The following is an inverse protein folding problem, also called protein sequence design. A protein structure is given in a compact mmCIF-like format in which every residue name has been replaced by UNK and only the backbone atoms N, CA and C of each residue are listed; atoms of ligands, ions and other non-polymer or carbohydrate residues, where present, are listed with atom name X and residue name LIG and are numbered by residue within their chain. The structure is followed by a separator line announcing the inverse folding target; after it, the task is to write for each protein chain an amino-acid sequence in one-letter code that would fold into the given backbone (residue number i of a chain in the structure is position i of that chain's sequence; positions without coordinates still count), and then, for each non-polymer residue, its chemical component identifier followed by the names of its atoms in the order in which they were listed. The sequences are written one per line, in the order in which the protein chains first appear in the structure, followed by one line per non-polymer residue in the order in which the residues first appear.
data_IF_996180949592
#
_entry.id   IF_996180949592
#
_cell.length_a   1.000
_cell.length_b   1.000
_cell.length_c   1.000
_cell.angle_alpha   90.00
_cell.angle_beta   90.00
_cell.angle_gamma   90.00
#
_symmetry.space_group_name_H-M   'P 1'
#
loop_
_entity.id
_entity.type
_entity.pdbx_description
1 polymer ?
#
# COMPACT_ATOMS: atom_id res chain seq x y z
N UNK A 1 67.95 -15.51 -22.13
CA UNK A 1 66.79 -16.71 -23.07
C UNK A 1 65.41 -15.79 -23.50
N UNK A 2 65.16 -15.54 -24.72
CA UNK A 2 64.26 -15.27 -25.55
C UNK A 2 63.97 -13.24 -25.36
N UNK A 3 63.83 -12.64 -26.17
CA UNK A 3 63.26 -11.42 -26.44
C UNK A 3 62.06 -11.62 -27.02
N UNK A 4 60.71 -11.18 -27.61
CA UNK A 4 60.09 -9.96 -28.51
C UNK A 4 58.70 -9.70 -28.11
N UNK A 5 58.81 -8.17 -28.05
CA UNK A 5 58.71 -7.52 -29.34
C UNK A 5 56.71 -7.32 -28.64
N UNK A 6 56.69 -6.08 -28.51
CA UNK A 6 56.37 -4.67 -29.01
C UNK A 6 55.24 -4.32 -29.77
N UNK A 7 54.35 -3.51 -29.26
CA UNK A 7 53.77 -2.19 -29.97
C UNK A 7 52.84 -1.74 -29.36
N UNK A 8 52.93 -0.42 -28.41
CA UNK A 8 53.15 0.94 -29.21
C UNK A 8 51.46 1.15 -30.13
N UNK A 9 50.77 1.67 -29.72
CA UNK A 9 50.79 3.18 -29.82
C UNK A 9 49.31 4.59 -28.40
N UNK A 10 50.79 5.35 -28.47
CA UNK A 10 50.21 6.78 -27.48
C UNK A 10 50.79 7.82 -29.03
N UNK A 11 49.75 8.78 -29.41
CA UNK A 11 49.38 10.23 -29.44
C UNK A 11 48.19 10.56 -29.61
N UNK A 12 48.15 11.88 -29.57
CA UNK A 12 48.79 13.29 -29.08
C UNK A 12 47.51 13.94 -28.64
N UNK A 13 48.00 14.92 -27.06
CA UNK A 13 47.67 16.25 -26.99
C UNK A 13 46.50 16.99 -27.97
N UNK A 14 45.66 17.78 -26.60
CA UNK A 14 45.93 19.45 -26.72
C UNK A 14 45.02 20.48 -27.98
N UNK A 15 43.31 20.97 -27.45
CA UNK A 15 43.29 22.15 -27.68
C UNK A 15 41.88 22.50 -27.16
N UNK A 16 41.65 22.83 -26.08
CA UNK A 16 42.05 24.39 -25.89
C UNK A 16 40.28 24.87 -24.61
N UNK A 17 41.08 25.64 -23.63
CA UNK A 17 40.14 26.31 -22.62
C UNK A 17 39.64 28.00 -23.23
N UNK A 18 38.21 27.70 -23.50
CA UNK A 18 37.75 29.62 -23.79
C UNK A 18 36.04 28.83 -23.90
N UNK A 19 34.81 29.47 -23.61
CA UNK A 19 34.86 30.66 -23.05
C UNK A 19 33.37 30.25 -21.96
N UNK A 20 33.62 31.25 -20.66
CA UNK A 20 33.03 31.67 -19.70
C UNK A 20 31.54 32.71 -20.22
N UNK A 21 30.37 32.86 -19.99
CA UNK A 21 29.74 34.01 -19.46
C UNK A 21 28.98 33.93 -21.00
N UNK A 22 27.79 33.42 -20.83
CA UNK A 22 26.37 33.03 -21.46
C UNK A 22 24.96 31.96 -20.99
N UNK A 23 24.95 32.54 -19.80
CA UNK A 23 24.28 31.29 -19.43
C UNK A 23 23.24 32.02 -18.54
N UNK A 24 23.12 32.97 -17.83
CA UNK A 24 23.25 34.28 -16.90
C UNK A 24 22.16 35.27 -17.64
N UNK A 25 20.83 34.94 -18.20
CA UNK A 25 19.47 35.50 -18.56
C UNK A 25 18.76 34.78 -18.84
N UNK A 26 18.11 33.59 -18.30
CA UNK A 26 16.51 33.28 -18.43
C UNK A 26 16.35 31.94 -17.46
N UNK A 27 16.67 33.10 -16.21
CA UNK A 27 15.92 33.08 -15.13
C UNK A 27 15.00 34.03 -15.03
N UNK A 28 13.60 34.33 -14.76
CA UNK A 28 12.31 35.17 -15.03
C UNK A 28 11.92 35.47 -15.81
N UNK A 29 11.45 34.46 -17.03
CA UNK A 29 9.83 34.49 -17.05
C UNK A 29 9.35 33.68 -16.68
N UNK A 30 7.96 33.82 -16.09
CA UNK A 30 7.09 33.30 -15.28
C UNK A 30 5.90 32.95 -16.05
N UNK A 31 5.96 31.62 -16.53
CA UNK A 31 4.87 31.17 -16.96
C UNK A 31 3.28 31.22 -15.76
N UNK A 32 2.42 32.12 -16.22
CA UNK A 32 1.27 31.80 -15.70
C UNK A 32 0.71 30.61 -15.84
N UNK A 33 0.61 29.73 -15.01
CA UNK A 33 0.20 28.12 -14.81
C UNK A 33 -1.67 28.26 -14.89
N UNK A 34 -2.19 28.30 -15.75
CA UNK A 34 -3.87 28.54 -15.81
C UNK A 34 -4.55 27.45 -15.18
N UNK A 35 -4.19 27.13 -13.84
CA UNK A 35 -5.20 25.90 -13.47
C UNK A 35 -6.70 25.92 -13.72
N UNK A 36 -7.40 24.60 -14.25
CA UNK A 36 -8.68 25.19 -14.38
C UNK A 36 -9.37 24.98 -13.05
N UNK A 37 -10.40 25.89 -13.28
CA UNK A 37 -10.93 25.71 -11.83
C UNK A 37 -11.97 24.69 -11.66
N UNK A 38 -11.58 23.55 -10.52
CA UNK A 38 -12.61 22.20 -10.36
C UNK A 38 -13.56 22.99 -9.95
N UNK A 39 -14.80 22.79 -11.04
CA UNK A 39 -16.21 22.80 -10.98
C UNK A 39 -16.59 21.81 -9.45
N UNK A 40 -17.30 22.50 -8.95
CA UNK A 40 -17.59 21.82 -7.59
C UNK A 40 -18.94 20.98 -8.20
N UNK A 41 -19.30 20.88 -9.08
CA UNK A 41 -20.52 20.47 -9.61
C UNK A 41 -20.73 18.93 -9.77
N UNK A 42 -19.41 18.49 -10.09
CA UNK A 42 -19.56 17.09 -10.61
C UNK A 42 -19.22 16.11 -9.54
N UNK A 43 -19.91 15.92 -8.43
CA UNK A 43 -20.58 14.66 -7.63
C UNK A 43 -20.86 13.65 -8.05
N UNK A 44 -20.68 12.76 -9.28
CA UNK A 44 -21.37 12.27 -9.77
C UNK A 44 -20.85 10.71 -8.93
N UNK A 45 -22.07 10.30 -8.09
CA UNK A 45 -22.65 9.25 -7.40
C UNK A 45 -22.89 8.67 -9.01
N UNK A 46 -22.27 7.87 -9.21
CA UNK A 46 -22.38 7.39 -10.52
C UNK A 46 -23.59 5.73 -9.86
N UNK A 47 -24.54 6.24 -9.60
CA UNK A 47 -25.88 5.38 -9.58
C UNK A 47 -26.15 4.03 -9.73
N UNK A 48 -25.43 3.44 -9.54
CA UNK A 48 -25.33 1.81 -10.06
C UNK A 48 -26.93 1.41 -10.30
N UNK A 49 -27.70 1.73 -11.50
CA UNK A 49 -28.52 0.98 -11.90
C UNK A 49 -28.44 -0.28 -12.54
N UNK A 50 -28.61 -1.11 -11.64
CA UNK A 50 -28.56 -2.31 -11.61
C UNK A 50 -28.89 -2.64 -13.40
N UNK A 51 -28.36 -3.06 -14.35
CA UNK A 51 -29.28 -2.94 -16.15
C UNK A 51 -29.44 -4.31 -15.82
N UNK A 52 -31.44 -3.82 -15.81
CA UNK A 52 -31.72 -5.71 -15.86
C UNK A 52 -31.04 -6.05 -17.18
N UNK A 53 -30.70 -7.17 -16.99
CA UNK A 53 -30.25 -8.04 -18.21
C UNK A 53 -31.54 -8.74 -17.98
N UNK A 54 -31.78 -9.30 -19.45
CA UNK A 54 -32.95 -9.92 -20.42
C UNK A 54 -32.68 -11.22 -19.22
N UNK A 55 -33.85 -11.89 -19.02
CA UNK A 55 -33.84 -12.89 -17.86
C UNK A 55 -33.27 -14.48 -19.11
N UNK A 56 -33.16 -14.13 -20.31
CA UNK A 56 -32.44 -14.78 -21.28
C UNK A 56 -31.01 -14.27 -21.97
N UNK A 57 -30.61 -13.49 -21.66
CA UNK A 57 -29.24 -13.70 -21.68
C UNK A 57 -28.06 -14.22 -20.95
N UNK A 58 -27.46 -14.97 -21.70
CA UNK A 58 -26.59 -16.08 -20.81
C UNK A 58 -24.91 -15.41 -20.70
N UNK A 59 -25.08 -13.95 -20.92
CA UNK A 59 -23.78 -13.39 -20.82
C UNK A 59 -24.16 -12.98 -19.00
N UNK A 60 -22.54 -13.25 -18.81
CA UNK A 60 -22.07 -12.51 -17.29
C UNK A 60 -22.53 -11.26 -16.92
N UNK A 61 -22.98 -10.92 -15.90
CA UNK A 61 -23.13 -9.18 -15.03
C UNK A 61 -21.82 -8.68 -15.53
N UNK A 62 -22.22 -7.37 -16.33
CA UNK A 62 -21.38 -6.16 -16.25
C UNK A 62 -20.91 -5.59 -15.11
N UNK A 63 -20.16 -5.57 -14.86
CA UNK A 63 -19.21 -4.76 -13.87
C UNK A 63 -19.00 -5.25 -12.43
N UNK A 64 -19.17 -6.53 -12.29
CA UNK A 64 -18.91 -7.46 -11.19
C UNK A 64 -17.45 -6.97 -10.71
N UNK A 65 -17.17 -7.48 -9.58
CA UNK A 65 -16.00 -6.92 -9.22
C UNK A 65 -14.66 -8.22 -9.56
N UNK A 66 -13.55 -7.64 -9.59
CA UNK A 66 -12.59 -8.56 -10.01
C UNK A 66 -11.94 -9.30 -8.53
N UNK A 67 -11.52 -10.36 -8.64
CA UNK A 67 -10.90 -10.90 -7.28
C UNK A 67 -10.32 -9.71 -6.37
N UNK A 68 -9.08 -8.99 -7.22
CA UNK A 68 -7.85 -8.32 -6.59
C UNK A 68 -8.98 -7.16 -5.74
N UNK A 69 -9.60 -6.75 -6.44
CA UNK A 69 -11.00 -5.37 -6.14
C UNK A 69 -11.69 -5.90 -5.03
N UNK A 70 -12.09 -6.68 -5.05
CA UNK A 70 -13.11 -7.62 -4.21
C UNK A 70 -11.99 -7.96 -2.99
N UNK A 71 -10.94 -8.69 -2.69
CA UNK A 71 -10.53 -8.80 -1.43
C UNK A 71 -9.62 -7.53 -0.74
N UNK A 72 -9.10 -6.57 -1.81
CA UNK A 72 -8.88 -5.11 -1.21
C UNK A 72 -10.26 -4.50 -0.37
N UNK A 73 -10.73 -4.73 -1.16
CA UNK A 73 -12.08 -3.76 -0.60
C UNK A 73 -12.43 -4.84 0.89
N UNK A 74 -12.71 -6.06 1.14
CA UNK A 74 -12.82 -6.61 2.28
C UNK A 74 -11.62 -6.04 3.26
N UNK A 75 -10.45 -5.97 2.75
CA UNK A 75 -9.20 -5.32 3.64
C UNK A 75 -9.70 -3.32 4.23
N UNK A 76 -10.29 -3.08 3.00
CA UNK A 76 -10.86 -1.32 3.28
C UNK A 76 -12.36 -1.67 4.28
N UNK A 77 -13.37 -2.65 4.48
CA UNK A 77 -14.15 -2.31 5.06
C UNK A 77 -14.00 -3.17 6.19
N UNK A 78 -12.52 -4.17 6.48
CA UNK A 78 -12.58 -4.37 7.74
C UNK A 78 -12.00 -3.20 8.42
N UNK A 79 -10.59 -2.27 7.80
CA UNK A 79 -10.40 -1.03 8.12
C UNK A 79 -11.68 -0.22 9.15
N UNK A 80 -12.78 -0.31 8.77
CA UNK A 80 -13.97 0.69 9.21
C UNK A 80 -14.19 -0.07 10.85
N UNK A 81 -13.76 -1.11 10.82
CA UNK A 81 -13.71 -1.47 12.35
C UNK A 81 -12.59 -1.57 13.52
N UNK A 82 -11.78 -0.51 13.25
CA UNK A 82 -10.84 0.64 13.81
C UNK A 82 -11.16 1.31 14.75
N UNK A 83 -11.06 1.26 15.97
CA UNK A 83 -11.10 2.17 16.76
C UNK A 83 -10.35 3.29 16.78
N UNK A 84 -9.07 3.23 16.17
CA UNK A 84 -7.93 4.40 16.09
C UNK A 84 -8.65 5.58 15.23
N UNK A 85 -8.55 6.33 16.17
CA UNK A 85 -8.98 7.99 15.64
C UNK A 85 -8.27 8.71 14.36
N UNK A 86 -6.77 7.87 14.40
CA UNK A 86 -6.26 8.71 13.37
C UNK A 86 -5.58 8.26 11.91
N UNK A 87 -5.91 6.48 12.16
CA UNK A 87 -5.27 5.93 10.46
C UNK A 87 -5.87 4.20 11.26
N UNK A 88 -6.84 4.42 10.02
CA UNK A 88 -7.50 2.82 9.95
C UNK A 88 -6.72 1.99 8.81
N UNK A 89 -6.81 0.57 8.98
CA UNK A 89 -6.08 -0.05 8.21
C UNK A 89 -6.53 -1.41 8.63
N UNK A 90 -6.42 -1.87 7.48
CA UNK A 90 -7.04 -3.48 7.54
C UNK A 90 -6.64 -4.42 6.19
N UNK A 91 -6.75 -5.97 6.64
CA UNK A 91 -5.64 -6.99 5.89
C UNK A 91 -6.93 -7.93 5.68
N UNK A 92 -6.54 -8.56 4.78
CA UNK A 92 -7.33 -9.51 3.78
C UNK A 92 -6.07 -10.74 3.86
N UNK A 93 -6.06 -11.92 4.48
CA UNK A 93 -5.22 -12.99 4.10
C UNK A 93 -6.12 -14.49 2.85
N UNK A 94 -5.32 -14.40 1.78
CA UNK A 94 -6.30 -15.20 0.95
C UNK A 94 -5.70 -16.03 0.29
N UNK A 95 -6.39 -17.08 0.43
CA UNK A 95 -5.82 -18.68 -0.14
C UNK A 95 -5.40 -18.50 -1.96
N UNK A 96 -4.46 -19.43 -2.00
CA UNK A 96 -4.57 -19.64 -3.61
C UNK A 96 -5.97 -19.74 -4.70
N UNK A 97 -6.77 -20.60 -3.81
CA UNK A 97 -8.18 -20.73 -4.49
C UNK A 97 -9.47 -19.67 -4.03
N UNK A 98 -8.78 -18.18 -3.92
CA UNK A 98 -9.75 -17.32 -3.44
C UNK A 98 -10.57 -17.50 -2.16
N UNK A 99 -9.99 -17.96 -1.46
CA UNK A 99 -10.63 -18.36 0.16
C UNK A 99 -10.24 -17.60 1.18
N UNK A 100 -11.36 -16.68 2.00
CA UNK A 100 -10.52 -16.16 2.69
C UNK A 100 -10.49 -16.76 4.14
N UNK A 101 -9.14 -16.74 4.56
CA UNK A 101 -8.63 -17.13 5.80
C UNK A 101 -8.46 -16.98 7.00
N UNK A 102 -8.10 -15.42 6.70
CA UNK A 102 -8.02 -14.61 8.06
C UNK A 102 -8.28 -12.95 7.62
N UNK A 103 -9.04 -12.11 8.58
CA UNK A 103 -8.89 -11.09 8.76
C UNK A 103 -8.58 -10.02 9.56
N UNK A 104 -7.97 -8.31 9.54
CA UNK A 104 -7.60 -7.97 10.70
C UNK A 104 -7.67 -6.31 10.07
N UNK A 105 -7.99 -5.50 11.23
CA UNK A 105 -7.82 -4.48 11.39
C UNK A 105 -6.27 -3.98 12.39
N UNK A 106 -6.31 -2.84 12.46
CA UNK A 106 -5.41 -2.47 13.66
C UNK A 106 -6.30 -1.71 15.24
N UNK A 107 -5.89 -2.57 16.35
CA UNK A 107 -6.52 -2.34 17.40
C UNK A 107 -5.75 -3.35 18.36
N UNK A 108 -6.34 -2.62 19.84
CA UNK A 108 -5.62 -3.22 20.83
C UNK A 108 -5.57 -4.65 20.84
N UNK A 109 -4.96 -5.49 22.06
CA UNK A 109 -5.11 -7.01 22.23
C UNK A 109 -5.95 -7.56 22.67
N UNK A 110 -7.31 -8.52 21.88
CA UNK A 110 -7.70 -9.46 22.73
C UNK A 110 -7.56 -9.27 24.30
N UNK A 111 -9.40 -9.08 25.19
CA UNK A 111 -9.48 -8.66 26.76
C UNK A 111 -8.66 -7.26 26.86
N UNK A 112 -8.58 -6.50 25.63
CA UNK A 112 -7.92 -5.10 25.90
C UNK A 112 -8.93 -4.12 25.63
N UNK A 113 -9.10 -3.52 26.86
CA UNK A 113 -10.35 -2.16 26.73
C UNK A 113 -10.06 -1.18 25.86
N UNK A 114 -10.43 -0.69 24.91
CA UNK A 114 -10.45 0.53 23.70
C UNK A 114 -10.73 1.43 24.66
N UNK A 115 -11.25 1.50 25.47
CA UNK A 115 -11.86 2.95 26.28
C UNK A 115 -10.48 3.16 28.10
N UNK A 116 -9.70 1.83 27.95
CA UNK A 116 -8.73 2.21 28.71
C UNK A 116 -7.13 2.30 28.37
N UNK A 117 -7.26 2.40 27.49
CA UNK A 117 -5.79 2.11 26.76
C UNK A 117 -5.85 3.42 25.92
N UNK A 118 -4.82 3.64 25.72
CA UNK A 118 -4.41 5.62 25.15
C UNK A 118 -4.56 5.41 23.69
N UNK A 119 -5.23 6.07 22.58
CA UNK A 119 -4.87 6.02 21.25
C UNK A 119 -4.23 7.39 20.88
N UNK A 120 -3.67 7.82 21.62
CA UNK A 120 -2.86 9.27 22.02
C UNK A 120 -1.39 8.67 20.90
N UNK A 121 -0.89 9.71 20.08
CA UNK A 121 0.25 9.66 19.52
C UNK A 121 1.40 10.35 20.43
N UNK A 122 1.39 11.07 21.18
CA UNK A 122 2.52 11.79 21.49
C UNK A 122 1.36 11.76 23.14
N UNK A 123 2.82 11.55 23.70
CA UNK A 123 2.60 11.72 25.54
C UNK A 123 2.75 12.89 25.96
N UNK A 124 1.81 13.73 26.88
CA UNK A 124 1.74 14.70 27.34
C UNK A 124 2.87 14.77 28.62
N UNK A 125 3.65 13.91 29.09
CA UNK A 125 4.70 13.72 30.25
C UNK A 125 5.77 13.45 29.18
N UNK A 126 5.67 12.69 28.44
CA UNK A 126 6.96 12.26 27.15
C UNK A 126 6.91 10.48 28.02
N UNK A 127 6.29 10.30 28.94
CA UNK A 127 6.27 8.75 28.71
C UNK A 127 5.79 8.28 27.70
N UNK A 128 6.34 6.75 26.84
CA UNK A 128 5.80 6.43 26.03
C UNK A 128 4.58 5.55 26.62
N UNK A 129 4.32 4.72 27.58
CA UNK A 129 2.71 4.38 28.16
C UNK A 129 1.59 5.10 28.04
N UNK A 130 1.81 6.25 28.06
CA UNK A 130 0.44 7.34 27.58
C UNK A 130 0.11 7.23 25.39
N UNK A 131 0.47 6.50 25.01
CA UNK A 131 0.72 6.53 24.12
C UNK A 131 0.37 5.01 23.33
N UNK A 132 -0.70 4.73 22.44
CA UNK A 132 -0.94 3.61 21.48
C UNK A 132 -0.03 2.58 21.21
N UNK A 133 1.18 3.24 20.82
CA UNK A 133 2.39 2.69 19.91
C UNK A 133 2.72 1.20 20.67
N UNK A 134 2.74 1.44 22.08
CA UNK A 134 3.25 -0.23 22.57
C UNK A 134 1.98 -1.20 23.01
N UNK A 135 1.07 -0.56 22.40
CA UNK A 135 -0.01 -1.82 23.07
C UNK A 135 -0.90 -1.80 21.13
N UNK A 136 -0.84 -1.15 20.51
CA UNK A 136 -1.75 -1.62 18.94
C UNK A 136 -1.22 -2.57 18.34
N UNK A 137 -1.94 -3.96 18.30
CA UNK A 137 -1.74 -4.39 17.17
C UNK A 137 -2.05 -4.00 15.66
N UNK A 138 -0.77 -4.34 14.77
CA UNK A 138 -1.62 -3.77 13.01
C UNK A 138 -2.31 -4.79 12.82
N UNK A 139 -3.41 -4.39 11.45
CA UNK A 139 -3.45 -5.29 10.74
C UNK A 139 -3.33 -6.11 9.97
N UNK A 140 -2.12 -6.38 9.92
CA UNK A 140 -1.79 -7.62 9.12
C UNK A 140 -1.66 -8.74 10.16
N UNK A 141 -0.77 -8.60 11.11
CA UNK A 141 -0.52 -9.28 12.34
C UNK A 141 -1.93 -9.80 13.26
N UNK A 142 -2.99 -8.89 13.34
CA UNK A 142 -4.12 -9.64 13.03
C UNK A 142 -4.68 -10.72 12.30
N UNK A 143 -4.44 -10.22 11.16
CA UNK A 143 -4.92 -10.86 9.76
C UNK A 143 -4.31 -12.74 10.05
N UNK A 144 -3.18 -12.51 10.29
CA UNK A 144 -2.35 -13.60 10.52
C UNK A 144 -2.69 -14.45 11.72
N UNK A 145 -2.72 -13.53 12.87
CA UNK A 145 -2.68 -14.59 13.94
C UNK A 145 -4.96 -15.08 14.31
N UNK A 146 -5.87 -14.26 13.13
CA UNK A 146 -7.45 -14.14 12.76
C UNK A 146 -7.10 -15.67 12.09
N UNK A 147 -6.00 -16.55 11.49
CA UNK A 147 -6.17 -17.83 10.43
C UNK A 147 -7.35 -18.37 11.30
N UNK A 148 -8.00 -18.81 9.92
CA UNK A 148 -8.64 -19.99 10.21
C UNK A 148 -8.44 -21.53 10.81
N UNK A 149 -7.14 -21.41 11.26
CA UNK A 149 -6.29 -22.57 11.83
C UNK A 149 -5.77 -23.13 10.37
N UNK A 150 -6.06 -22.60 9.18
CA UNK A 150 -5.77 -22.67 7.77
C UNK A 150 -4.11 -22.20 7.72
N UNK A 151 -2.73 -22.32 6.87
CA UNK A 151 -1.21 -22.27 7.14
C UNK A 151 -1.85 -20.95 6.05
N UNK A 152 -0.59 -19.75 6.82
CA UNK A 152 -0.48 -18.87 5.74
C UNK A 152 0.86 -18.46 4.57
N UNK A 153 0.87 -19.81 4.90
CA UNK A 153 2.36 -20.40 3.95
C UNK A 153 1.86 -20.13 2.64
N UNK A 154 2.59 -19.41 1.79
CA UNK A 154 1.95 -19.60 0.09
C UNK A 154 0.95 -18.64 -0.09
N UNK A 155 0.60 -18.10 0.62
CA UNK A 155 -0.74 -17.24 0.65
C UNK A 155 -0.77 -16.16 0.37
N UNK A 156 -1.85 -15.15 -0.01
CA UNK A 156 -1.53 -14.08 -0.34
C UNK A 156 -2.28 -12.99 0.34
N UNK A 157 -1.49 -11.77 0.73
CA UNK A 157 -2.32 -10.78 1.70
C UNK A 157 -2.75 -9.18 1.15
N UNK A 158 -3.93 -9.05 1.17
CA UNK A 158 -4.43 -7.89 0.85
C UNK A 158 -4.01 -7.03 2.09
N UNK A 159 -3.56 -5.79 1.72
CA UNK A 159 -3.82 -4.56 3.15
C UNK A 159 -3.78 -3.50 2.42
N UNK A 160 -4.45 -2.68 3.28
CA UNK A 160 -4.77 -0.88 2.56
C UNK A 160 -3.64 -0.59 2.65
N UNK A 161 -2.81 -0.67 3.76
CA UNK A 161 -1.26 0.17 3.39
C UNK A 161 0.03 -0.51 3.77
N UNK A 162 0.56 -0.41 3.33
CA UNK A 162 2.13 -0.71 2.77
C UNK A 162 3.08 -1.61 4.50
N UNK A 163 2.99 -2.51 4.62
CA UNK A 163 3.65 -2.79 5.76
C UNK A 163 4.65 -2.41 6.37
N UNK A 164 4.90 -2.07 7.97
CA UNK A 164 5.94 -1.93 8.67
C UNK A 164 6.94 -2.81 8.61
N UNK A 165 8.34 -2.75 8.96
CA UNK A 165 9.22 -3.69 9.21
C UNK A 165 9.02 -4.57 10.00
N UNK A 166 7.82 -4.64 11.37
CA UNK A 166 7.51 -5.64 12.43
C UNK A 166 6.93 -6.39 11.71
N UNK A 167 5.80 -5.87 11.03
CA UNK A 167 5.07 -6.89 10.26
C UNK A 167 5.72 -7.70 8.65
N UNK A 168 6.38 -6.76 8.25
CA UNK A 168 7.01 -7.80 7.44
C UNK A 168 7.80 -8.84 7.92
N UNK A 169 8.93 -8.51 9.20
CA UNK A 169 8.94 -9.84 9.60
C UNK A 169 7.92 -10.88 9.84
N UNK A 170 6.63 -10.86 10.35
CA UNK A 170 5.98 -11.54 10.50
C UNK A 170 5.03 -12.09 9.37
N UNK A 171 5.10 -11.84 8.32
CA UNK A 171 4.71 -11.79 6.91
C UNK A 171 5.46 -13.10 6.39
N UNK A 172 6.95 -12.32 6.59
CA UNK A 172 7.65 -13.61 5.93
C UNK A 172 7.93 -14.97 6.61
N UNK A 173 8.31 -15.21 8.36
CA UNK A 173 7.86 -15.81 9.58
C UNK A 173 6.59 -16.91 9.03
N UNK A 174 5.50 -16.04 8.51
CA UNK A 174 4.36 -16.80 8.53
C UNK A 174 4.25 -17.62 7.32
N UNK A 175 5.12 -17.09 6.27
CA UNK A 175 5.28 -17.67 4.79
C UNK A 175 4.86 -17.50 3.92
N UNK A 176 3.74 -16.49 4.20
CA UNK A 176 3.33 -15.31 3.14
C UNK A 176 4.13 -15.38 2.24
N UNK A 177 3.42 -15.88 1.06
CA UNK A 177 4.32 -15.65 -0.67
C UNK A 177 3.80 -14.13 -1.26
N UNK A 178 3.05 -13.52 -1.01
CA UNK A 178 2.45 -11.84 -1.69
C UNK A 178 2.26 -11.19 -0.88
N UNK A 179 2.38 -10.24 -1.24
CA UNK A 179 2.06 -9.00 -0.05
C UNK A 179 1.25 -7.49 -1.44
N UNK A 180 0.01 -7.74 -1.51
CA UNK A 180 -0.69 -6.79 -2.26
C UNK A 180 -1.02 -5.36 -1.76
N UNK A 181 -0.64 -4.27 -1.48
CA UNK A 181 -1.14 -3.05 -1.10
C UNK A 181 -1.56 -2.12 -1.66
N UNK A 182 -2.27 -0.94 -1.31
CA UNK A 182 -2.84 -0.32 -1.70
C UNK A 182 -2.15 1.43 -1.51
N UNK A 183 -2.24 1.97 -0.43
CA UNK A 183 -1.38 2.88 0.21
C UNK A 183 0.44 2.75 0.33
N UNK A 184 1.00 3.56 -0.33
CA UNK A 184 2.72 3.37 -0.09
C UNK A 184 2.77 4.65 0.66
N UNK A 185 3.50 4.73 1.83
CA UNK A 185 3.81 5.64 2.68
C UNK A 185 5.06 6.51 1.76
N UNK A 186 5.50 7.76 0.96
CA UNK A 186 6.42 7.68 0.19
C UNK A 186 6.69 9.52 0.54
N UNK A 187 8.28 8.58 1.00
CA UNK A 187 9.41 9.61 0.40
C UNK A 187 10.08 11.38 0.54
N UNK A 188 9.17 12.04 1.41
CA UNK A 188 9.25 13.17 1.57
C UNK A 188 10.21 12.93 2.96
N UNK A 189 10.61 11.96 3.46
CA UNK A 189 11.12 11.25 4.13
C UNK A 189 11.59 10.27 4.61
N UNK A 190 12.72 9.64 4.32
CA UNK A 190 12.91 8.44 4.15
C UNK A 190 12.64 7.62 5.60
N UNK A 191 11.54 7.42 5.83
CA UNK A 191 10.62 6.34 7.08
C UNK A 191 11.72 5.11 6.83
N UNK A 192 12.48 4.76 7.76
CA UNK A 192 13.55 3.70 7.82
C UNK A 192 12.83 2.34 7.94
N UNK A 193 11.53 2.13 8.81
CA UNK A 193 10.73 1.45 9.26
C UNK A 193 10.43 0.78 7.99
N UNK A 194 9.75 1.78 6.49
CA UNK A 194 9.45 1.29 5.06
C UNK A 194 10.70 0.78 4.23
N UNK A 195 11.74 1.44 4.46
CA UNK A 195 12.87 1.09 3.80
C UNK A 195 13.07 -0.76 4.17
N UNK A 196 13.30 -0.78 5.41
CA UNK A 196 13.83 -2.17 5.87
C UNK A 196 12.81 -3.07 5.71
N UNK A 197 11.57 -2.32 5.87
CA UNK A 197 10.11 -3.41 5.20
C UNK A 197 10.44 -3.92 3.32
N UNK A 198 10.98 -2.69 2.56
CA UNK A 198 11.13 -3.41 1.59
C UNK A 198 12.52 -4.32 1.57
N UNK A 199 13.21 -4.00 1.71
CA UNK A 199 14.74 -4.77 1.88
C UNK A 199 14.11 -6.25 2.68
N UNK A 200 13.27 -6.18 3.75
CA UNK A 200 13.46 -7.82 4.28
C UNK A 200 12.50 -8.43 2.95
N UNK A 201 11.38 -7.65 3.11
CA UNK A 201 10.47 -8.62 2.07
C UNK A 201 10.78 -8.96 0.33
N UNK A 202 12.22 -7.95 0.22
CA UNK A 202 12.98 -8.57 -0.65
C UNK A 202 13.98 -9.55 -0.72
N UNK A 203 14.69 -9.21 0.60
CA UNK A 203 15.84 -10.50 0.83
C UNK A 203 14.72 -11.99 1.18
N UNK A 204 13.65 -11.99 1.66
CA UNK A 204 12.80 -13.31 1.95
C UNK A 204 12.02 -13.53 0.34
N UNK A 205 12.44 -12.97 -0.60
CA UNK A 205 11.76 -13.10 -1.92
C UNK A 205 9.76 -13.29 -1.71
N UNK A 206 9.61 -12.50 -1.15
CA UNK A 206 8.05 -12.48 -0.82
C UNK A 206 7.69 -11.74 -2.27
N UNK A 207 6.71 -12.20 -2.93
CA UNK A 207 6.11 -10.80 -4.07
C UNK A 207 5.71 -9.49 -3.42
N UNK A 208 5.64 -8.67 -3.99
CA UNK A 208 5.09 -7.27 -3.90
C UNK A 208 4.85 -6.28 -4.87
N UNK A 209 3.49 -5.84 -4.62
CA UNK A 209 2.46 -5.18 -5.67
C UNK A 209 1.67 -4.34 -5.32
N UNK A 210 1.05 -3.19 -5.90
CA UNK A 210 0.59 -2.10 -5.33
C UNK A 210 -0.77 -2.48 -6.47
N UNK A 211 -1.85 -2.42 -5.85
CA UNK A 211 -3.62 -2.79 -6.32
C UNK A 211 -3.78 -1.55 -7.26
N UNK A 212 -4.11 -2.38 -8.37
CA UNK A 212 -4.60 -0.98 -9.25
C UNK A 212 -6.28 -1.43 -9.28
N UNK A 213 -7.16 -0.60 -9.00
CA UNK A 213 -8.47 -0.79 -8.47
C UNK A 213 -9.02 -0.71 -9.94
N UNK A 214 -9.81 -1.68 -10.36
CA UNK A 214 -10.57 -0.77 -11.28
C UNK A 214 -11.91 -0.15 -11.46
N UNK A 215 -12.42 0.04 -10.06
CA UNK A 215 -13.06 1.07 -10.02
C UNK A 215 -12.48 1.96 -8.55
N UNK A 216 -13.46 3.20 -8.87
CA UNK A 216 -12.81 4.26 -7.78
C UNK A 216 -13.60 3.93 -6.77
N UNK A 217 -15.02 3.36 -6.44
CA UNK A 217 -15.87 2.89 -5.22
C UNK A 217 -16.61 1.21 -4.99
N UNK A 218 -16.65 1.31 -4.19
CA UNK A 218 -18.13 -0.04 -3.83
C UNK A 218 -18.51 0.59 -2.76
N UNK A 219 -20.13 0.47 -2.95
CA UNK A 219 -21.11 0.91 -2.41
C UNK A 219 -22.18 -0.34 -2.02
N UNK A 220 -21.51 -0.08 -1.02
CA UNK A 220 -22.53 -1.48 -0.35
C UNK A 220 -24.35 -0.64 0.06
N UNK A 221 -24.95 -0.74 -0.52
CA UNK A 221 -26.76 -0.59 0.41
C UNK A 221 -27.52 -1.76 1.26
N UNK A 222 -27.75 -1.27 2.24
CA UNK A 222 -28.26 -2.53 2.85
C UNK A 222 -30.59 -1.78 2.71
N UNK A 223 -30.61 -0.98 2.05
CA UNK A 223 -32.02 -0.62 1.73
C UNK A 223 -32.42 -2.03 0.33
N UNK A 224 -33.25 -2.14 0.43
CA UNK A 224 -34.03 -3.32 -0.19
C UNK A 224 -34.42 -2.12 -1.23
N UNK A 225 -34.15 -2.15 -2.26
CA UNK A 225 -34.93 -1.91 -3.91
C UNK A 225 -36.07 -1.73 -4.08
N UNK A 226 -37.26 -0.88 -3.01
CA UNK A 226 -38.83 -0.65 -3.92
C UNK A 226 -39.05 -0.84 -5.04
#
# INVERSE_FOLDING_TARGET
MNSRELTLVSTATVFGALASALAIRFLFTNPKKHYPKLDSSKNGVVSRKCSSQSPFDPSKRRGYLTWDDYFMAIAFLSAERSKDPNRQVGACLVSENGIILGIGYNGFPRGCSDDKLPWAKISRTGDPLETKYPYVCHAEVNAILNTNHASAAGQTLYVTMFPCNECAKIIIQSGVAEVVYFVEKRLNNPDITYIASHKLLSMAGVKVRKHQPQMNQILIKFEEPL
#
